data_IF_636943695152
#
_entry.id   IF_636943695152
#
_cell.length_a   1.000
_cell.length_b   1.000
_cell.length_c   1.000
_cell.angle_alpha   90.00
_cell.angle_beta   90.00
_cell.angle_gamma   90.00
#
_symmetry.space_group_name_H-M   'P 1'
#
loop_
_entity.id
_entity.type
_entity.pdbx_description
1 polymer ?
#
# COMPACT_ATOMS: atom_id res chain seq x y z
N UNK A 1 -7.80 45.33 0.54
CA UNK A 1 -7.87 43.81 1.00
C UNK A 1 -8.66 43.03 0.32
N UNK A 2 -7.73 42.79 -0.95
CA UNK A 2 -8.78 41.52 -2.29
C UNK A 2 -8.43 40.18 -1.40
N UNK A 3 -9.97 40.30 -1.05
CA UNK A 3 -10.40 38.67 -0.69
C UNK A 3 -9.73 38.12 -1.81
N UNK A 4 -9.00 36.97 -1.33
CA UNK A 4 -8.66 35.54 -1.95
C UNK A 4 -9.83 34.83 -2.24
N UNK A 5 -10.30 34.93 -2.98
CA UNK A 5 -11.70 33.76 -3.48
C UNK A 5 -11.18 32.45 -3.55
N UNK A 6 -11.05 31.71 -2.49
CA UNK A 6 -10.43 30.02 -2.57
C UNK A 6 -11.76 29.55 -2.96
N UNK A 7 -11.29 29.01 -4.49
CA UNK A 7 -11.97 28.12 -4.94
C UNK A 7 -11.50 26.89 -4.72
N UNK A 8 -12.93 26.15 -4.37
CA UNK A 8 -12.67 24.27 -3.77
C UNK A 8 -13.51 23.69 -4.76
N UNK A 9 -12.79 22.58 -4.67
CA UNK A 9 -13.69 21.63 -5.71
C UNK A 9 -13.71 20.29 -4.89
N UNK A 10 -14.33 19.32 -5.44
CA UNK A 10 -14.39 18.27 -4.76
C UNK A 10 -14.25 16.73 -5.37
N UNK A 11 -12.99 16.47 -4.38
CA UNK A 11 -12.09 15.48 -5.31
C UNK A 11 -12.27 14.29 -4.78
N UNK A 12 -12.31 13.88 -3.49
CA UNK A 12 -12.95 12.70 -3.11
C UNK A 12 -14.01 12.02 -2.35
N UNK A 13 -15.10 11.25 -2.85
CA UNK A 13 -16.45 10.75 -2.15
C UNK A 13 -16.14 10.35 -0.99
N UNK A 14 -16.82 10.75 0.17
CA UNK A 14 -17.47 10.23 1.54
C UNK A 14 -16.45 8.90 1.76
N UNK A 15 -17.14 7.91 0.86
CA UNK A 15 -16.86 6.43 0.48
C UNK A 15 -15.28 5.92 0.48
N UNK A 16 -14.87 6.67 -0.57
CA UNK A 16 -13.00 6.62 -1.09
C UNK A 16 -12.48 7.06 0.23
N UNK A 17 -13.09 8.37 1.06
CA UNK A 17 -12.61 8.83 2.28
C UNK A 17 -12.22 7.63 3.30
N UNK A 18 -13.21 7.47 3.84
CA UNK A 18 -13.78 5.85 4.87
C UNK A 18 -12.69 4.99 4.82
N UNK A 19 -12.93 4.62 3.51
CA UNK A 19 -12.46 3.32 3.56
C UNK A 19 -10.63 3.64 3.49
N UNK A 20 -10.82 4.61 2.94
CA UNK A 20 -9.08 4.80 2.65
C UNK A 20 -8.27 5.18 3.99
N UNK A 21 -9.23 5.84 5.28
CA UNK A 21 -8.53 6.01 6.25
C UNK A 21 -8.64 4.78 7.69
N UNK A 22 -9.00 4.00 6.86
CA UNK A 22 -9.71 2.03 7.62
C UNK A 22 -8.40 1.68 7.11
N UNK A 23 -8.24 1.57 5.75
CA UNK A 23 -6.97 0.95 5.24
C UNK A 23 -5.93 1.37 5.81
N UNK A 24 -5.56 2.95 5.93
CA UNK A 24 -4.39 3.33 6.06
C UNK A 24 -4.19 3.20 8.30
N UNK A 25 -5.02 3.11 8.48
CA UNK A 25 -4.70 2.56 10.00
C UNK A 25 -5.33 0.94 9.85
N UNK A 26 -5.00 0.44 9.60
CA UNK A 26 -5.23 -1.12 9.23
C UNK A 26 -3.68 -1.53 9.05
N UNK A 27 -3.61 -0.91 7.90
CA UNK A 27 -1.97 -0.80 6.96
C UNK A 27 -1.19 -1.15 8.19
N UNK A 28 -1.27 0.33 9.00
CA UNK A 28 0.18 0.49 10.11
C UNK A 28 -0.28 -0.52 11.42
N UNK A 29 -1.64 -1.16 12.09
CA UNK A 29 -1.34 -1.87 12.54
C UNK A 29 -0.96 -3.34 11.97
N UNK A 30 -1.28 -3.60 10.84
CA UNK A 30 -0.60 -5.21 9.76
C UNK A 30 1.32 -4.78 9.98
N UNK A 31 1.48 -3.47 9.85
CA UNK A 31 2.63 -3.97 9.38
C UNK A 31 3.64 -3.62 10.95
N UNK A 32 3.38 -3.20 11.72
CA UNK A 32 3.96 -2.89 13.02
C UNK A 32 3.63 -4.35 13.93
N UNK A 33 2.15 -5.03 13.87
CA UNK A 33 2.18 -6.56 13.96
C UNK A 33 2.90 -7.58 13.41
N UNK A 34 2.90 -7.39 12.02
CA UNK A 34 3.72 -8.41 10.94
C UNK A 34 5.48 -7.60 11.69
N UNK A 35 5.90 -7.23 12.09
CA UNK A 35 7.23 -6.96 12.22
C UNK A 35 7.36 -7.60 13.59
N UNK A 36 6.58 -7.51 14.57
CA UNK A 36 6.74 -8.32 15.63
C UNK A 36 6.52 -9.68 15.79
N UNK A 37 5.34 -10.48 14.67
CA UNK A 37 5.80 -11.91 14.57
C UNK A 37 7.17 -12.31 13.57
N UNK A 38 7.74 -11.69 12.93
CA UNK A 38 9.07 -11.35 12.56
C UNK A 38 10.00 -11.90 12.88
N UNK A 39 9.80 -11.08 13.64
CA UNK A 39 11.33 -10.61 14.93
C UNK A 39 11.09 -11.90 16.15
N UNK A 40 10.65 -12.63 16.32
CA UNK A 40 10.10 -14.04 17.06
C UNK A 40 10.95 -14.68 15.92
N UNK A 41 11.03 -15.04 14.80
CA UNK A 41 11.61 -16.22 13.63
C UNK A 41 12.12 -15.07 12.33
N UNK A 42 13.31 -14.28 12.64
CA UNK A 42 13.99 -13.06 12.16
C UNK A 42 14.68 -14.22 10.52
N UNK A 43 14.45 -15.02 10.41
CA UNK A 43 14.90 -15.67 9.19
C UNK A 43 14.06 -15.94 8.38
N UNK A 44 14.29 -16.10 6.77
CA UNK A 44 13.29 -16.37 5.90
C UNK A 44 14.30 -17.57 4.70
N UNK A 45 12.99 -18.46 4.51
CA UNK A 45 13.69 -19.63 3.73
C UNK A 45 13.08 -19.57 2.32
N UNK A 46 13.15 -20.68 1.34
CA UNK A 46 12.74 -21.19 0.49
C UNK A 46 12.39 -22.74 0.65
N UNK A 47 11.13 -23.13 0.08
CA UNK A 47 10.77 -24.54 0.29
C UNK A 47 9.85 -24.34 1.81
N UNK A 48 9.39 -25.70 1.76
CA UNK A 48 7.96 -26.41 2.65
C UNK A 48 8.77 -26.17 4.28
N UNK A 49 9.81 -26.17 4.54
CA UNK A 49 9.96 -26.51 6.42
C UNK A 49 11.37 -25.34 5.88
N UNK A 50 11.36 -24.53 7.70
CA UNK A 50 12.41 -23.80 8.29
C UNK A 50 12.99 -23.78 9.34
N UNK A 51 14.24 -23.88 9.96
CA UNK A 51 14.63 -23.79 11.11
C UNK A 51 16.18 -23.17 11.48
N UNK A 52 15.73 -23.00 12.37
CA UNK A 52 17.42 -21.89 12.68
C UNK A 52 18.75 -23.02 12.94
N UNK A 53 19.83 -22.37 11.85
CA UNK A 53 20.94 -23.31 11.73
C UNK A 53 20.90 -23.87 10.43
N UNK A 54 19.46 -23.53 9.77
CA UNK A 54 19.35 -24.02 7.95
C UNK A 54 19.75 -23.26 7.16
N UNK A 55 19.75 -23.63 5.80
CA UNK A 55 20.64 -22.21 5.14
C UNK A 55 19.28 -20.94 4.62
N UNK A 56 19.07 -20.28 5.58
CA UNK A 56 17.81 -19.31 4.91
C UNK A 56 18.89 -18.29 3.47
N UNK A 57 17.62 -17.63 3.05
CA UNK A 57 17.94 -16.95 1.89
C UNK A 57 18.08 -15.33 2.98
N UNK A 58 17.61 -15.05 3.98
CA UNK A 58 17.98 -13.95 4.31
C UNK A 58 17.67 -14.36 5.87
N UNK A 59 18.99 -13.76 6.75
CA UNK A 59 18.76 -13.83 8.17
C UNK A 59 19.19 -12.35 8.85
N UNK A 60 18.41 -12.06 9.79
CA UNK A 60 18.69 -10.48 10.50
C UNK A 60 19.93 -10.33 10.64
N UNK A 61 20.60 -11.52 11.46
CA UNK A 61 21.98 -11.40 12.33
C UNK A 61 22.68 -11.35 11.39
N UNK A 62 22.86 -11.21 9.54
CA UNK A 62 23.77 -11.01 8.76
C UNK A 62 23.60 -9.44 8.97
N UNK A 63 22.03 -8.71 9.09
CA UNK A 63 22.21 -7.05 9.52
C UNK A 63 22.74 -7.15 10.72
N UNK A 64 23.28 -7.59 11.51
CA UNK A 64 23.47 -7.14 13.22
C UNK A 64 22.66 -7.56 14.27
N UNK A 65 21.50 -7.54 13.90
CA UNK A 65 20.13 -8.27 15.09
C UNK A 65 20.41 -10.03 15.12
N UNK A 66 20.75 -10.37 16.49
CA UNK A 66 21.20 -11.50 16.66
C UNK A 66 19.64 -12.11 17.10
N UNK A 67 19.52 -13.20 16.97
CA UNK A 67 18.24 -14.29 17.34
C UNK A 67 17.61 -13.59 18.88
N UNK A 68 18.48 -13.38 19.62
CA UNK A 68 18.38 -12.84 21.24
C UNK A 68 17.56 -12.08 21.04
N UNK A 69 18.25 -10.70 20.74
CA UNK A 69 17.52 -9.48 20.55
C UNK A 69 16.51 -9.14 19.26
N UNK A 70 16.73 -10.06 18.24
CA UNK A 70 15.36 -9.73 17.77
C UNK A 70 14.04 -10.29 18.51
N UNK A 71 14.29 -11.53 19.21
CA UNK A 71 13.16 -11.91 20.19
C UNK A 71 12.78 -10.89 21.50
N UNK A 72 13.69 -9.92 22.19
CA UNK A 72 13.64 -9.19 22.83
C UNK A 72 13.34 -8.35 22.24
N UNK A 73 12.98 -7.67 20.73
CA UNK A 73 11.98 -7.21 20.56
C UNK A 73 10.41 -6.90 19.96
N UNK A 74 10.32 -8.51 19.91
CA UNK A 74 9.25 -8.65 18.90
C UNK A 74 8.36 -9.58 20.26
N UNK A 75 6.73 -9.52 19.58
CA UNK A 75 6.36 -9.83 21.00
C UNK A 75 4.94 -10.86 19.56
N UNK A 76 5.08 -12.27 19.68
CA UNK A 76 4.67 -13.29 18.78
C UNK A 76 2.92 -13.33 18.96
N UNK A 77 2.25 -12.90 20.65
CA UNK A 77 1.17 -13.57 20.74
C UNK A 77 0.42 -11.65 20.56
N UNK A 78 1.28 -10.85 20.87
CA UNK A 78 0.49 -9.40 20.78
C UNK A 78 -0.07 -9.42 19.28
N UNK A 79 1.67 -9.70 18.29
CA UNK A 79 1.59 -10.00 16.76
C UNK A 79 0.53 -10.24 16.64
N UNK A 80 0.36 -11.34 16.66
CA UNK A 80 -0.61 -12.55 16.06
C UNK A 80 -2.27 -12.15 16.06
N UNK A 81 -2.19 -11.75 17.74
CA UNK A 81 -3.76 -10.95 17.67
C UNK A 81 -3.98 -9.86 17.12
N UNK A 82 -3.31 -8.95 17.31
CA UNK A 82 -4.02 -7.64 16.49
C UNK A 82 -3.90 -7.75 14.43
N UNK A 83 -2.91 -8.65 13.97
CA UNK A 83 -2.20 -8.91 12.81
C UNK A 83 -3.67 -9.66 12.17
N UNK A 84 -4.62 -10.49 13.10
CA UNK A 84 -5.72 -10.99 12.40
C UNK A 84 -6.57 -10.11 12.25
N UNK A 85 -6.89 -9.61 13.75
CA UNK A 85 -8.17 -8.17 13.57
C UNK A 85 -7.67 -7.53 12.33
N UNK A 86 -7.06 -6.61 12.35
CA UNK A 86 -6.40 -5.87 11.35
C UNK A 86 -6.76 -6.50 9.93
N UNK A 87 -6.02 -8.09 9.65
CA UNK A 87 -6.84 -8.58 8.57
C UNK A 87 -7.87 -8.47 8.22
N UNK A 88 -8.56 -9.14 9.35
CA UNK A 88 -10.30 -8.80 8.97
C UNK A 88 -10.87 -7.39 8.42
N UNK A 89 -10.32 -6.68 9.14
CA UNK A 89 -10.79 -4.86 8.96
C UNK A 89 -10.66 -4.70 7.79
N UNK A 90 -9.03 -5.19 7.34
CA UNK A 90 -8.45 -4.55 5.59
C UNK A 90 -9.38 -5.29 4.94
N UNK A 91 -9.90 -7.38 5.05
CA UNK A 91 -10.30 -7.65 3.70
C UNK A 91 -12.26 -7.10 4.01
N UNK A 92 -12.63 -6.58 5.27
CA UNK A 92 -14.53 -6.27 5.02
C UNK A 92 -14.29 -5.08 4.20
N UNK A 93 -13.11 -4.42 4.86
CA UNK A 93 -13.35 -2.80 4.26
C UNK A 93 -13.09 -2.96 2.44
N UNK A 94 -12.03 -3.48 2.13
CA UNK A 94 -11.38 -3.89 0.63
C UNK A 94 -12.92 -4.69 -0.32
N UNK A 95 -13.75 -5.66 0.58
CA UNK A 95 -15.08 -6.06 0.03
C UNK A 95 -15.69 -4.72 -0.09
N UNK A 96 -16.13 -4.08 1.23
CA UNK A 96 -17.25 -2.88 1.13
C UNK A 96 -16.81 -1.67 -0.07
N UNK A 97 -15.45 -1.64 -0.01
CA UNK A 97 -15.04 -0.73 -0.95
C UNK A 97 -15.33 -1.13 -2.59
N UNK A 98 -14.68 -2.28 -3.07
CA UNK A 98 -14.43 -3.06 -4.42
C UNK A 98 -16.86 -2.95 -4.29
N UNK A 99 -17.34 -3.36 -3.81
CA UNK A 99 -18.72 -3.53 -3.49
C UNK A 99 -19.39 -1.87 -3.92
N UNK A 100 -18.58 -0.91 -3.27
CA UNK A 100 -19.68 0.46 -3.61
C UNK A 100 -19.31 0.57 -4.90
N UNK A 101 -17.96 0.51 -5.65
CA UNK A 101 -17.06 1.24 -6.92
C UNK A 101 -17.50 0.31 -7.93
N UNK A 102 -18.09 -1.41 -7.76
CA UNK A 102 -18.27 -1.69 -8.53
C UNK A 102 -19.43 -1.61 -9.70
N UNK A 103 -19.85 -0.72 -9.31
CA UNK A 103 -21.32 -0.04 -10.40
C UNK A 103 -20.49 1.16 -10.92
N UNK A 104 -19.52 1.52 -10.64
CA UNK A 104 -19.02 3.13 -10.80
C UNK A 104 -18.48 3.10 -12.37
N UNK A 105 -19.05 3.92 -13.49
CA UNK A 105 -18.47 3.79 -14.71
C UNK A 105 -17.06 4.74 -14.51
N UNK A 106 -17.29 5.78 -13.48
CA UNK A 106 -16.07 6.91 -12.91
C UNK A 106 -14.42 6.49 -12.24
N UNK A 107 -15.12 5.05 -11.74
CA UNK A 107 -14.19 4.41 -10.80
C UNK A 107 -13.11 3.82 -11.88
N UNK A 108 -13.85 2.70 -12.80
CA UNK A 108 -12.76 2.44 -14.23
C UNK A 108 -12.23 3.38 -14.86
N UNK A 109 -12.52 4.17 -15.10
CA UNK A 109 -12.03 5.15 -15.88
C UNK A 109 -11.14 6.19 -15.28
N UNK A 110 -10.90 6.30 -14.41
CA UNK A 110 -10.03 6.74 -13.03
C UNK A 110 -8.57 6.15 -12.69
N UNK A 111 -9.03 4.86 -12.62
CA UNK A 111 -8.04 3.66 -12.42
C UNK A 111 -7.23 2.87 -13.25
N UNK A 112 -8.14 3.02 -14.59
CA UNK A 112 -7.52 2.09 -15.78
C UNK A 112 -6.81 3.27 -17.02
N UNK A 113 -5.46 3.04 -17.37
CA UNK A 113 -5.06 4.02 -18.30
C UNK A 113 -5.45 3.72 -19.38
N UNK A 114 -5.90 5.11 -20.13
CA UNK A 114 -5.95 5.17 -21.65
C UNK A 114 -5.25 4.47 -22.58
N UNK A 115 -5.14 4.09 -23.42
CA UNK A 115 -4.34 3.64 -24.89
C UNK A 115 -3.16 4.83 -25.09
N UNK A 116 -3.49 6.30 -25.32
CA UNK A 116 -2.66 7.14 -25.54
C UNK A 116 -2.19 7.38 -24.39
N UNK A 117 -2.57 7.04 -23.08
CA UNK A 117 -1.66 7.54 -21.94
C UNK A 117 -0.86 6.65 -21.96
N UNK A 118 -0.88 5.14 -22.13
CA UNK A 118 0.40 3.90 -22.05
C UNK A 118 1.65 4.34 -23.40
N UNK A 119 1.84 5.08 -23.68
CA UNK A 119 3.07 5.28 -24.85
C UNK A 119 4.55 5.45 -24.31
N UNK A 120 5.54 4.48 -24.90
CA UNK A 120 6.79 4.42 -24.22
C UNK A 120 6.96 5.73 -23.69
N UNK A 121 7.05 6.63 -24.82
CA UNK A 121 7.54 8.14 -24.33
C UNK A 121 7.00 9.02 -23.08
N UNK A 122 5.68 8.72 -23.21
CA UNK A 122 4.90 9.62 -21.71
C UNK A 122 5.46 8.75 -20.79
N UNK A 123 5.53 7.34 -20.60
CA UNK A 123 6.29 6.37 -19.54
C UNK A 123 7.28 7.04 -18.93
N UNK A 124 8.58 7.39 -19.82
CA UNK A 124 10.47 7.84 -19.79
C UNK A 124 9.81 9.03 -19.42
N UNK A 125 9.02 9.78 -19.97
CA UNK A 125 9.11 11.80 -19.67
C UNK A 125 8.50 11.59 -18.36
N UNK A 126 7.46 10.69 -17.99
CA UNK A 126 6.43 10.99 -16.48
C UNK A 126 7.76 9.92 -15.72
N UNK A 127 8.58 8.94 -15.65
CA UNK A 127 9.42 8.44 -14.79
C UNK A 127 10.63 9.15 -14.83
N UNK A 128 11.25 10.15 -15.46
CA UNK A 128 12.52 10.86 -15.30
C UNK A 128 11.86 11.98 -14.43
N UNK A 129 10.76 12.34 -14.86
CA UNK A 129 10.00 13.50 -13.65
C UNK A 129 9.62 13.30 -12.60
N UNK A 130 9.52 12.06 -12.06
CA UNK A 130 9.01 11.25 -10.86
C UNK A 130 10.50 11.45 -10.08
N UNK A 131 11.74 10.91 -11.24
CA UNK A 131 12.90 11.05 -10.31
C UNK A 131 13.30 12.38 -9.94
N UNK A 132 12.83 13.42 -10.92
CA UNK A 132 12.69 15.22 -10.21
C UNK A 132 12.07 15.35 -9.43
N UNK A 133 11.65 14.92 -8.70
CA UNK A 133 10.67 15.64 -7.60
C UNK A 133 9.75 17.19 -8.44
N UNK A 134 9.82 17.21 -9.53
CA UNK A 134 9.23 18.33 -10.08
C UNK A 134 7.35 18.07 -9.95
N UNK A 135 6.91 19.24 -9.02
CA UNK A 135 5.60 19.62 -9.46
C UNK A 135 4.68 19.75 -10.61
N UNK A 136 3.45 19.01 -10.81
CA UNK A 136 2.91 18.98 -12.43
C UNK A 136 2.62 20.53 -12.42
N UNK A 137 2.07 20.88 -13.84
CA UNK A 137 1.93 22.19 -14.03
C UNK A 137 -0.05 22.09 -14.48
N UNK A 138 -0.11 22.71 -13.67
CA UNK A 138 -1.70 23.25 -13.31
C UNK A 138 -2.92 22.40 -14.25
N UNK A 139 -2.63 22.23 -15.18
CA UNK A 139 -3.55 21.86 -16.16
C UNK A 139 -3.53 20.03 -15.70
N UNK A 140 -2.68 19.49 -15.70
CA UNK A 140 -2.68 17.74 -15.67
C UNK A 140 -3.05 17.54 -14.66
N UNK A 141 -2.57 18.00 -13.02
CA UNK A 141 -3.18 18.06 -12.04
C UNK A 141 -4.17 17.60 -11.28
N UNK A 142 -5.67 17.66 -12.20
CA UNK A 142 -7.08 16.88 -12.24
C UNK A 142 -7.11 15.56 -12.13
N UNK A 143 -5.82 14.78 -13.01
CA UNK A 143 -5.84 13.88 -13.47
C UNK A 143 -4.55 13.13 -12.58
N UNK A 144 -5.01 11.55 -12.76
CA UNK A 144 -3.30 10.90 -12.07
C UNK A 144 -2.53 10.46 -13.24
N UNK A 145 -0.99 10.55 -13.09
CA UNK A 145 -0.07 10.36 -13.67
C UNK A 145 0.05 8.92 -14.27
N UNK A 146 0.70 8.69 -15.37
CA UNK A 146 0.31 7.32 -15.56
C UNK A 146 1.32 5.96 -14.80
N UNK A 147 2.03 6.65 -14.34
CA UNK A 147 2.97 5.58 -13.22
C UNK A 147 2.02 5.73 -11.98
N UNK A 148 1.18 6.61 -11.11
CA UNK A 148 0.51 6.45 -10.26
C UNK A 148 -0.88 5.70 -10.60
N UNK A 149 -1.33 5.80 -11.84
CA UNK A 149 -2.30 4.74 -12.15
C UNK A 149 -1.98 3.15 -12.38
N UNK A 150 -0.70 2.83 -12.69
CA UNK A 150 -0.13 1.67 -12.95
C UNK A 150 -0.07 0.99 -11.74
N UNK A 151 0.50 1.88 -10.89
CA UNK A 151 0.98 1.76 -9.21
C UNK A 151 -0.68 1.89 -8.72
N UNK A 152 -1.71 2.49 -8.26
CA UNK A 152 -2.62 1.58 -8.38
C UNK A 152 -3.36 -0.02 -8.05
N UNK A 153 -3.18 0.38 -9.97
CA UNK A 153 -3.80 -1.07 -10.34
C UNK A 153 -2.81 -2.32 -9.86
N UNK A 154 -1.03 -1.82 -9.99
CA UNK A 154 -0.14 -3.21 -8.63
C UNK A 154 -1.09 -3.19 -7.56
N UNK A 155 -1.31 -2.54 -6.78
CA UNK A 155 -1.26 -2.70 -5.35
C UNK A 155 -2.95 -2.74 -5.15
N UNK A 156 -4.18 -2.53 -5.65
CA UNK A 156 -5.18 -2.68 -5.68
C UNK A 156 -5.64 -4.46 -6.34
N UNK A 157 -5.23 -4.43 -7.34
CA UNK A 157 -5.36 -6.11 -7.73
C UNK A 157 -4.17 -6.90 -7.86
N UNK A 158 -3.16 -6.79 -7.43
CA UNK A 158 -2.15 -7.94 -6.93
C UNK A 158 -1.76 -7.52 -5.83
N UNK A 159 -1.03 -6.51 -4.91
CA UNK A 159 -0.55 -7.05 -4.23
C UNK A 159 -1.53 -7.15 -2.68
N UNK A 160 -2.77 -6.46 -3.16
CA UNK A 160 -3.37 -6.88 -2.21
C UNK A 160 -3.92 -7.70 -2.06
N UNK A 161 -4.60 -8.21 -2.85
CA UNK A 161 -5.19 -9.99 -3.36
C UNK A 161 -3.96 -10.94 -2.81
N UNK A 162 -2.19 -10.60 -3.40
CA UNK A 162 -1.82 -11.84 -2.62
C UNK A 162 -1.22 -11.58 -1.45
N UNK A 163 -1.26 -10.51 -1.17
CA UNK A 163 -1.45 -10.47 0.49
C UNK A 163 -2.25 -11.03 1.62
N UNK A 164 -3.30 -10.74 1.13
CA UNK A 164 -4.67 -11.56 1.23
C UNK A 164 -4.57 -12.99 1.49
N UNK A 165 -4.34 -14.08 0.26
CA UNK A 165 -4.44 -14.93 -0.12
C UNK A 165 -2.91 -15.48 0.70
N UNK A 166 -2.26 -15.27 0.54
CA UNK A 166 -0.76 -15.32 1.47
C UNK A 166 -0.87 -15.35 2.95
N UNK A 167 -1.24 -14.68 3.29
CA UNK A 167 -1.67 -14.41 5.16
C UNK A 167 -2.97 -15.67 4.85
N UNK A 168 -3.72 -15.70 4.34
CA UNK A 168 -5.05 -17.17 4.89
C UNK A 168 -4.10 -18.32 4.28
N UNK A 169 -2.83 -18.49 3.67
CA UNK A 169 -2.28 -19.66 3.33
C UNK A 169 -1.93 -19.84 4.94
N UNK A 170 -1.23 -18.60 5.18
CA UNK A 170 -0.16 -18.98 6.57
C UNK A 170 -1.19 -19.41 7.93
N UNK A 171 -2.24 -18.67 7.35
CA UNK A 171 -3.81 -18.96 8.69
C UNK A 171 -3.86 -20.30 9.72
N UNK A 172 -3.26 -20.31 10.83
CA UNK A 172 -3.53 -21.89 11.19
C UNK A 172 -4.91 -22.34 11.23
N UNK A 173 -6.06 -21.39 11.03
CA UNK A 173 -7.60 -22.14 10.94
C UNK A 173 -8.15 -22.45 9.56
N UNK A 174 -7.12 -21.98 9.02
CA UNK A 174 -7.26 -22.51 7.53
C UNK A 174 -6.63 -23.23 6.87
N UNK A 175 -4.98 -23.09 7.38
CA UNK A 175 -4.45 -24.77 6.80
C UNK A 175 -5.14 -25.61 7.38
N UNK A 176 -5.69 -25.59 8.26
CA UNK A 176 -6.18 -26.97 8.85
C UNK A 176 -7.42 -27.35 7.79
N UNK A 177 -8.07 -26.00 7.33
CA UNK A 177 -9.40 -26.29 6.17
C UNK A 177 -8.88 -27.26 4.80
N UNK A 178 -7.79 -26.41 4.62
CA UNK A 178 -7.36 -26.53 2.90
C UNK A 178 -5.54 -26.33 3.03
N UNK A 179 -5.47 -27.27 3.58
CA UNK A 179 -3.59 -27.70 3.44
C UNK A 179 -2.91 -27.31 2.01
N UNK A 180 -3.86 -27.21 0.72
CA UNK A 180 -3.59 -27.39 -0.19
C UNK A 180 -3.03 -25.72 -0.92
N UNK A 181 -3.61 -24.79 0.25
CA UNK A 181 -3.29 -23.49 -0.23
C UNK A 181 -1.76 -23.30 -0.23
N UNK A 182 -1.29 -23.58 1.01
CA UNK A 182 -0.09 -23.71 1.09
C UNK A 182 1.28 -24.14 -0.10
N UNK A 183 0.49 -25.41 -0.10
CA UNK A 183 1.03 -26.23 -1.27
C UNK A 183 1.25 -25.42 -2.49
N UNK A 184 0.29 -24.22 -2.93
CA UNK A 184 0.29 -23.67 -4.35
C UNK A 184 1.38 -22.38 -4.24
N UNK A 185 2.11 -22.09 -2.84
CA UNK A 185 3.35 -21.43 -2.96
C UNK A 185 4.34 -22.20 -2.46
N UNK A 186 4.39 -23.67 -3.10
CA UNK A 186 5.45 -24.42 -3.03
C UNK A 186 5.98 -24.59 -1.59
N UNK A 187 5.25 -24.00 -0.38
CA UNK A 187 5.19 -24.66 0.89
C UNK A 187 5.09 -23.22 2.18
N UNK A 188 5.14 -23.80 3.46
CA UNK A 188 5.19 -23.14 4.18
C UNK A 188 6.00 -21.31 4.09
N UNK A 189 7.13 -21.94 4.64
CA UNK A 189 8.30 -20.92 4.42
C UNK A 189 8.15 -20.15 3.13
N UNK A 190 8.39 -20.80 1.81
CA UNK A 190 8.29 -19.66 0.57
C UNK A 190 7.12 -18.76 0.74
N UNK A 191 5.88 -19.16 1.48
CA UNK A 191 4.82 -18.29 1.66
C UNK A 191 4.96 -17.22 2.43
N UNK A 192 5.49 -17.59 3.89
CA UNK A 192 6.20 -16.48 4.38
C UNK A 192 7.15 -15.28 3.90
N UNK A 193 7.90 -16.28 3.09
CA UNK A 193 9.20 -15.40 2.04
C UNK A 193 8.03 -13.65 1.59
N UNK A 194 7.63 -14.95 0.71
CA UNK A 194 6.73 -14.09 -0.46
C UNK A 194 5.37 -13.18 0.22
N UNK A 195 5.07 -13.05 0.83
CA UNK A 195 4.29 -12.53 2.05
C UNK A 195 4.93 -11.54 2.53
N UNK A 196 6.36 -11.77 2.75
CA UNK A 196 6.84 -9.91 3.57
C UNK A 196 7.65 -9.15 2.50
N UNK A 197 8.18 -10.47 1.42
CA UNK A 197 8.61 -9.44 0.53
C UNK A 197 7.51 -8.57 -0.28
N UNK A 198 6.48 -8.77 -0.10
CA UNK A 198 5.11 -8.10 -0.61
C UNK A 198 5.09 -6.98 0.04
N UNK A 199 5.01 -7.45 1.71
CA UNK A 199 4.91 -6.13 2.73
C UNK A 199 5.76 -5.55 2.71
N UNK A 200 6.98 -5.73 2.17
CA UNK A 200 8.30 -4.51 1.77
C UNK A 200 7.45 -3.67 0.76
N UNK A 201 7.50 -4.47 -0.64
CA UNK A 201 6.90 -3.58 -1.68
C UNK A 201 5.86 -2.45 -1.25
N UNK A 202 4.80 -3.16 -0.61
CA UNK A 202 3.64 -2.37 -0.22
C UNK A 202 4.15 -0.91 0.95
N UNK A 203 5.05 -1.41 1.45
CA UNK A 203 6.10 -0.55 2.32
C UNK A 203 6.82 0.85 1.79
N UNK A 204 7.22 0.11 0.44
CA UNK A 204 8.12 0.91 -0.50
C UNK A 204 7.03 2.02 -0.58
N UNK A 205 5.72 1.15 -1.30
CA UNK A 205 4.53 2.47 -2.27
C UNK A 205 4.23 3.34 -1.05
N UNK A 206 3.62 2.63 0.24
CA UNK A 206 3.52 3.76 0.96
C UNK A 206 4.39 5.17 1.37
N UNK A 207 5.70 4.52 1.87
CA UNK A 207 6.73 5.70 1.89
C UNK A 207 6.58 6.48 0.84
N UNK A 208 6.85 6.23 -0.61
CA UNK A 208 6.21 6.88 -1.80
C UNK A 208 5.55 7.41 -1.99
N UNK A 209 4.32 7.20 -1.83
CA UNK A 209 3.15 7.79 -1.55
C UNK A 209 3.01 8.63 -0.78
N UNK A 210 3.65 8.74 0.52
CA UNK A 210 3.53 9.93 1.49
C UNK A 210 4.69 11.04 1.16
N UNK A 211 6.04 10.43 0.66
CA UNK A 211 6.91 11.94 -0.25
C UNK A 211 6.14 12.34 -1.17
N UNK A 212 5.27 11.96 -2.61
CA UNK A 212 4.13 12.57 -3.48
C UNK A 212 3.34 13.06 -2.59
N UNK A 213 2.51 13.03 -1.50
CA UNK A 213 1.70 14.02 -0.82
C UNK A 213 2.37 14.91 -0.32
N UNK A 214 3.79 14.61 0.47
CA UNK A 214 4.03 16.14 0.65
C UNK A 214 4.97 16.92 -0.07
N UNK A 215 5.37 16.43 -1.65
CA UNK A 215 6.06 17.14 -2.61
C UNK A 215 4.50 18.36 -3.47
N UNK A 216 3.18 17.31 -3.64
CA UNK A 216 1.79 17.87 -3.96
C UNK A 216 1.48 18.79 -3.09
N UNK A 217 1.79 19.43 -1.74
CA UNK A 217 1.56 20.43 -0.84
C UNK A 217 0.43 19.11 0.44
N UNK A 218 1.51 19.11 1.47
CA UNK A 218 0.49 17.83 2.33
C UNK A 218 -0.38 18.53 2.95
N UNK A 219 -1.06 19.41 3.20
CA UNK A 219 -1.80 20.21 3.97
C UNK A 219 -2.94 19.99 2.92
N UNK A 220 -2.93 20.77 1.80
CA UNK A 220 -4.33 20.58 0.56
C UNK A 220 -4.16 19.10 0.34
N UNK A 221 -3.79 18.16 0.17
CA UNK A 221 -3.75 16.66 -0.15
C UNK A 221 -4.63 16.01 1.18
N UNK A 222 -4.40 16.14 2.46
CA UNK A 222 -4.86 15.34 3.43
C UNK A 222 -5.84 16.49 3.75
N UNK A 223 -6.22 17.44 3.91
CA UNK A 223 -7.69 18.31 4.04
C UNK A 223 -8.45 17.47 2.45
N UNK A 224 -7.82 17.74 1.19
CA UNK A 224 -9.09 16.82 0.73
C UNK A 224 -9.33 15.33 1.07
N UNK A 225 -8.56 14.64 1.50
CA UNK A 225 -9.08 13.20 1.97
C UNK A 225 -9.60 13.17 3.46
N UNK A 226 -9.09 14.10 4.20
CA UNK A 226 -10.22 14.29 5.15
C UNK A 226 -11.64 14.64 4.82
N UNK A 227 -11.72 16.02 4.39
CA UNK A 227 -12.87 16.50 4.54
C UNK A 227 -13.66 16.70 2.76
N UNK A 228 -12.89 16.06 1.74
CA UNK A 228 -13.28 16.23 0.56
C UNK A 228 -12.43 17.43 -0.55
N UNK A 229 -12.91 18.63 0.15
CA UNK A 229 -12.49 19.74 -0.50
C UNK A 229 -11.10 19.75 -0.62
N UNK A 230 -10.59 20.24 -2.01
CA UNK A 230 -9.10 20.46 -2.56
C UNK A 230 -9.01 22.00 -3.26
N UNK A 231 -8.14 22.62 -2.18
CA UNK A 231 -8.08 24.42 -2.73
C UNK A 231 -7.48 24.70 -4.00
N UNK A 232 -7.77 24.91 -4.83
CA UNK A 232 -7.59 25.43 -6.20
C UNK A 232 -6.40 26.52 -5.96
N UNK A 233 -5.01 26.76 -5.89
CA UNK A 233 -4.27 27.84 -5.86
C UNK A 233 -4.78 29.19 -6.41
N UNK A 234 -5.34 30.04 -6.91
CA UNK A 234 -5.49 30.87 -7.75
C UNK A 234 -4.33 32.09 -8.18
N UNK A 235 -4.50 31.84 -8.94
CA UNK A 235 -2.86 32.19 -9.87
C UNK A 235 -2.90 34.04 -9.27
N UNK A 236 -2.05 34.37 -8.45
CA UNK A 236 -1.79 35.96 -8.52
C UNK A 236 -1.47 36.40 -10.03
N UNK A 237 -2.69 37.06 -10.67
CA UNK A 237 -2.43 37.97 -11.96
C UNK A 237 -1.08 38.65 -11.26
N UNK A 238 0.25 38.67 -11.89
CA UNK A 238 0.91 39.65 -12.17
C UNK A 238 0.57 40.46 -13.28
N UNK A 239 -0.20 41.37 -12.58
CA UNK A 239 -0.72 42.49 -13.37
C UNK A 239 0.35 43.49 -13.21
N UNK A 240 1.72 43.54 -13.92
CA UNK A 240 2.38 44.46 -14.30
C UNK A 240 3.44 44.36 -15.63
#
# INVERSE_FOLDING_TARGET
MNKISKNWIYRHSYNARICHWITAVSFVYLLYSGIMIFLQFPELYWGKVGFQGYPAIFRLSDWGLSWEEADALGDRRWGRNYHYLFAWVFVINGIIYLGWNAWQKSFYRKIFPTRGELSVSNFKAEFVRHLRFKAVDRKKAEHYNVLQKLSYLIVLFLLFPFMIISGFAQMPAFTAISPELIDLFGGRQTARTLHVVCTVLLTLFVIVHLVEVMVAGAVNQVRSMIIGKYEVPTEISEEA
#
